data_IF_289730397279
#
_entry.id   IF_289730397279
#
_cell.length_a   1.000
_cell.length_b   1.000
_cell.length_c   1.000
_cell.angle_alpha   90.00
_cell.angle_beta   90.00
_cell.angle_gamma   90.00
#
_symmetry.space_group_name_H-M   'P 1'
#
loop_
_entity.id
_entity.type
_entity.pdbx_description
1 polymer ?
#
# COMPACT_ATOMS: atom_id res chain seq x y z
N UNK A 1 -8.47 4.85 17.20
CA UNK A 1 -8.45 3.77 15.93
C UNK A 1 -8.73 2.35 16.79
N UNK A 2 -10.09 1.68 17.45
CA UNK A 2 -10.14 0.73 17.97
C UNK A 2 -9.55 -0.61 16.68
N UNK A 3 -9.28 -1.74 16.88
CA UNK A 3 -8.70 -3.54 16.27
C UNK A 3 -9.61 -3.38 14.67
N UNK A 4 -11.27 -3.27 14.78
CA UNK A 4 -12.71 -3.43 13.89
C UNK A 4 -12.66 -2.06 13.56
N UNK A 5 -12.38 -0.49 14.10
CA UNK A 5 -12.36 0.21 13.36
C UNK A 5 -11.04 0.61 12.23
N UNK A 6 -10.08 -0.16 12.62
CA UNK A 6 -9.03 -0.06 11.33
C UNK A 6 -9.16 -0.98 10.53
N UNK A 7 -9.65 -2.08 10.55
CA UNK A 7 -9.81 -2.92 9.58
C UNK A 7 -11.03 -2.69 8.42
N UNK A 8 -12.02 -1.77 9.66
CA UNK A 8 -13.14 -1.06 8.68
C UNK A 8 -12.87 0.11 7.62
N UNK A 9 -11.72 0.78 7.92
CA UNK A 9 -11.16 1.61 7.07
C UNK A 9 -10.29 0.97 6.49
N UNK A 10 -9.54 0.24 6.26
CA UNK A 10 -8.20 -0.44 5.73
C UNK A 10 -9.27 -1.31 5.00
N UNK A 11 -10.05 -1.80 4.93
CA UNK A 11 -11.57 -1.83 3.71
C UNK A 11 -11.97 -1.30 3.03
N UNK A 12 -12.64 -0.12 3.88
CA UNK A 12 -13.17 0.59 3.06
C UNK A 12 -11.67 1.65 1.57
N UNK A 13 -10.49 1.81 1.91
CA UNK A 13 -9.75 1.97 1.36
C UNK A 13 -9.54 1.30 0.25
N UNK A 14 -9.39 -0.60 0.22
CA UNK A 14 -8.98 -1.12 -0.81
C UNK A 14 -10.70 -1.44 -1.88
N UNK A 15 -11.39 -1.21 -0.70
CA UNK A 15 -12.76 -1.45 -1.92
C UNK A 15 -13.02 0.12 -2.71
N UNK A 16 -11.96 0.91 -2.88
CA UNK A 16 -12.51 2.05 -2.98
C UNK A 16 -11.55 1.73 -4.93
N UNK A 17 -12.43 1.93 -5.98
CA UNK A 17 -11.42 1.97 -7.00
C UNK A 17 -10.89 2.90 -7.79
N UNK A 18 -11.08 4.17 -7.17
CA UNK A 18 -10.02 5.27 -7.40
C UNK A 18 -9.00 5.44 -6.49
N UNK A 19 -9.31 4.95 -5.33
CA UNK A 19 -8.14 4.33 -4.58
C UNK A 19 -6.94 3.58 -5.17
N UNK A 20 -7.29 2.15 -5.55
CA UNK A 20 -6.48 1.49 -6.63
C UNK A 20 -6.27 1.85 -7.47
N UNK A 21 -6.60 2.75 -8.26
CA UNK A 21 -6.09 3.31 -9.26
C UNK A 21 -4.82 4.28 -8.83
N UNK A 22 -5.15 5.34 -8.10
CA UNK A 22 -4.31 6.59 -7.65
C UNK A 22 -3.52 5.53 -7.07
N UNK A 23 -3.42 4.11 -6.41
CA UNK A 23 -1.72 3.79 -6.05
C UNK A 23 -1.14 2.92 -7.05
N UNK A 24 -1.97 2.23 -8.23
CA UNK A 24 -1.37 2.37 -9.33
C UNK A 24 -0.57 3.23 -10.34
N UNK A 25 -0.94 4.10 -10.67
CA UNK A 25 -0.51 5.21 -11.01
C UNK A 25 0.65 6.00 -10.25
N UNK A 26 0.91 6.05 -9.18
CA UNK A 26 1.62 6.72 -8.24
C UNK A 26 2.84 5.51 -8.41
N UNK A 27 2.73 4.24 -8.07
CA UNK A 27 3.74 3.05 -8.13
C UNK A 27 4.57 3.25 -9.98
N UNK A 28 3.84 3.02 -10.78
CA UNK A 28 4.18 3.34 -12.58
C UNK A 28 5.17 4.95 -12.68
N UNK A 29 4.75 6.03 -12.08
CA UNK A 29 5.48 7.49 -12.01
C UNK A 29 6.69 6.89 -11.00
N UNK A 30 6.85 6.37 -9.74
CA UNK A 30 8.34 6.23 -9.07
C UNK A 30 8.71 5.30 -9.77
N UNK A 31 8.07 3.87 -10.39
CA UNK A 31 9.32 3.46 -11.37
C UNK A 31 9.82 3.80 -12.45
N UNK A 32 8.81 5.05 -13.40
CA UNK A 32 9.60 4.95 -14.11
C UNK A 32 10.52 6.56 -14.20
N UNK A 33 9.94 6.87 -13.15
CA UNK A 33 11.18 7.85 -12.42
C UNK A 33 12.51 7.43 -12.15
N UNK A 34 12.27 6.08 -11.37
CA UNK A 34 13.44 5.50 -10.94
C UNK A 34 14.25 4.64 -12.21
N UNK A 35 13.46 4.54 -13.29
CA UNK A 35 14.47 3.53 -14.56
C UNK A 35 14.77 4.87 -15.38
N UNK A 36 14.09 5.85 -15.23
CA UNK A 36 14.74 7.07 -16.11
C UNK A 36 15.20 7.88 -15.65
N UNK A 37 15.65 8.06 -14.79
CA UNK A 37 16.92 8.70 -13.81
C UNK A 37 18.40 8.54 -14.06
N UNK A 38 18.85 9.49 -14.85
CA UNK A 38 20.60 9.60 -15.67
C UNK A 38 20.96 8.39 -14.95
N UNK A 39 22.41 8.21 -15.62
CA UNK A 39 23.24 7.03 -14.91
C UNK A 39 23.75 7.10 -13.63
N UNK A 40 23.94 8.74 -13.69
CA UNK A 40 25.05 9.35 -12.65
C UNK A 40 23.94 10.05 -11.70
N UNK A 41 22.86 10.17 -11.62
CA UNK A 41 22.26 10.66 -10.85
C UNK A 41 21.33 9.09 -10.07
N UNK A 42 22.25 8.80 -8.99
CA UNK A 42 22.18 7.92 -8.12
C UNK A 42 21.18 8.09 -6.61
N UNK A 43 21.22 9.35 -6.54
CA UNK A 43 19.76 9.95 -5.31
C UNK A 43 18.59 9.76 -5.85
N UNK A 44 18.45 10.61 -6.93
CA UNK A 44 17.16 10.39 -7.86
C UNK A 44 16.43 9.21 -7.60
N UNK A 45 17.35 8.34 -8.45
CA UNK A 45 16.72 6.97 -8.61
C UNK A 45 16.87 6.26 -7.29
N UNK A 46 17.34 6.68 -6.07
CA UNK A 46 17.44 5.82 -4.95
C UNK A 46 16.02 6.36 -3.95
N UNK A 47 15.65 7.58 -4.10
CA UNK A 47 14.34 8.28 -4.06
C UNK A 47 13.33 7.81 -4.69
N UNK A 48 13.07 7.59 -5.89
CA UNK A 48 12.02 7.07 -6.68
C UNK A 48 11.77 5.97 -6.15
N UNK A 49 12.97 5.03 -6.11
CA UNK A 49 12.87 3.33 -5.74
C UNK A 49 12.73 3.18 -4.14
N UNK A 50 12.69 3.83 -3.33
CA UNK A 50 11.97 4.45 -2.00
C UNK A 50 10.51 4.56 -2.10
N UNK A 51 10.50 5.35 -2.86
CA UNK A 51 9.17 5.82 -3.19
C UNK A 51 8.13 4.58 -3.68
N UNK A 52 8.31 3.69 -4.40
CA UNK A 52 7.65 2.68 -5.28
C UNK A 52 7.50 1.59 -3.63
N UNK A 53 8.62 1.31 -3.11
CA UNK A 53 8.73 0.49 -2.15
C UNK A 53 8.02 1.33 -1.04
N UNK A 54 7.78 2.73 -0.46
CA UNK A 54 6.36 2.79 0.37
C UNK A 54 4.98 2.79 -0.28
N UNK A 55 4.67 2.56 -1.43
CA UNK A 55 3.67 1.98 -2.14
C UNK A 55 2.88 0.83 -1.85
N UNK A 56 4.25 0.24 -2.35
CA UNK A 56 3.85 -1.59 -1.96
C UNK A 56 4.01 -1.81 -0.27
N UNK A 57 4.70 -1.45 0.37
CA UNK A 57 4.20 -1.58 1.90
C UNK A 57 3.13 -0.90 2.18
N UNK A 58 2.24 0.18 2.08
CA UNK A 58 1.04 0.58 2.60
C UNK A 58 0.47 -0.27 2.06
N UNK A 59 0.19 -0.55 0.55
CA UNK A 59 -1.29 -1.76 0.20
C UNK A 59 -0.98 -2.90 0.82
N UNK A 60 0.49 -3.05 1.21
CA UNK A 60 0.81 -4.31 1.67
C UNK A 60 -0.04 -4.30 3.52
N UNK A 61 0.15 -3.19 4.06
CA UNK A 61 -0.30 -3.24 5.60
C UNK A 61 -2.11 -2.62 5.37
N UNK A 62 -2.38 -2.42 4.30
CA UNK A 62 -4.05 -2.64 4.30
C UNK A 62 -4.49 -3.65 4.36
N UNK A 63 -4.09 -4.10 3.64
CA UNK A 63 -4.49 -6.10 3.38
C UNK A 63 -4.31 -6.71 4.29
N UNK A 64 -3.15 -6.60 4.98
CA UNK A 64 -2.66 -7.52 6.76
C UNK A 64 -3.97 -6.58 7.68
N UNK A 65 -4.09 -5.51 7.71
CA UNK A 65 -5.31 -4.92 8.49
C UNK A 65 -6.82 -5.69 8.06
N UNK A 66 -6.80 -5.77 6.86
CA UNK A 66 -7.94 -6.85 7.01
C UNK A 66 -7.87 -8.29 7.24
N UNK A 67 -7.20 -8.42 6.63
CA UNK A 67 -6.80 -9.90 6.79
C UNK A 67 -6.57 -10.31 8.71
N UNK A 68 -5.87 -9.98 9.68
CA UNK A 68 -6.26 -9.98 10.46
C UNK A 68 -7.56 -10.05 11.15
N UNK A 69 -8.58 -8.97 10.70
CA UNK A 69 -10.07 -8.86 11.17
C UNK A 69 -10.24 -10.52 10.60
N UNK A 70 -10.34 -11.08 10.09
CA UNK A 70 -10.48 -12.37 9.61
C UNK A 70 -10.70 -13.53 10.56
N UNK A 71 -9.46 -13.73 11.19
CA UNK A 71 -8.72 -14.45 11.97
C UNK A 71 -9.48 -14.25 13.31
N UNK A 72 -9.50 -12.78 13.76
CA UNK A 72 -10.22 -12.64 15.13
C UNK A 72 -11.34 -12.71 15.07
N UNK A 73 -12.22 -12.91 14.18
CA UNK A 73 -13.60 -13.13 13.91
C UNK A 73 -13.96 -14.25 14.08
N UNK A 74 -13.15 -15.46 13.49
CA UNK A 74 -12.82 -16.61 13.28
C UNK A 74 -13.14 -17.85 14.77
N UNK A 75 -12.74 -16.71 16.20
CA UNK A 75 -12.34 -17.51 17.30
C UNK A 75 -13.42 -17.13 18.47
N UNK A 76 -14.60 -16.72 18.29
CA UNK A 76 -15.91 -16.94 19.31
C UNK A 76 -16.38 -18.65 19.40
N UNK A 77 -16.39 -19.21 20.55
CA UNK A 77 -17.02 -20.41 20.60
C UNK A 77 -18.30 -20.35 20.05
N UNK A 78 -18.90 -21.63 19.40
CA UNK A 78 -20.03 -21.48 18.87
C UNK A 78 -21.18 -22.07 20.40
#
# INVERSE_FOLDING_TARGET
MRSDEKSAAARALLDNPLFERLMDELEAAAINGCVNAKLTDHETRAAFAAEARAIRNFRSKLKFLTEQAKVEGTGAPA
#
